data_IF_512190679874
#
_entry.id   IF_512190679874
#
_cell.length_a   1.000
_cell.length_b   1.000
_cell.length_c   1.000
_cell.angle_alpha   90.00
_cell.angle_beta   90.00
_cell.angle_gamma   90.00
#
_symmetry.space_group_name_H-M   'P 1'
#
loop_
_entity.id
_entity.type
_entity.pdbx_description
1 polymer ?
#
# COMPACT_ATOMS: atom_id res chain seq x y z
N UNK A 1 7.87 3.58 23.99
CA UNK A 1 6.86 4.98 22.80
C UNK A 1 8.04 5.15 22.15
N UNK A 2 8.33 4.56 21.31
CA UNK A 2 9.02 4.78 19.80
C UNK A 2 8.19 5.41 18.51
N UNK A 3 8.26 6.82 19.01
CA UNK A 3 8.11 8.26 17.64
C UNK A 3 8.26 6.86 16.37
N UNK A 4 7.39 7.26 15.82
CA UNK A 4 7.37 7.06 14.20
C UNK A 4 8.50 8.07 13.44
N UNK A 5 9.74 7.48 13.75
CA UNK A 5 10.68 8.39 13.06
C UNK A 5 10.63 8.49 11.08
N UNK A 6 9.88 7.38 11.09
CA UNK A 6 9.80 6.79 9.57
C UNK A 6 8.37 7.14 8.81
N UNK A 7 7.05 7.94 9.84
CA UNK A 7 6.22 8.39 8.84
C UNK A 7 4.91 6.88 8.69
N UNK A 8 5.59 6.00 8.74
CA UNK A 8 4.61 5.02 8.33
C UNK A 8 3.37 4.72 7.82
N UNK A 9 2.92 5.32 8.72
CA UNK A 9 1.50 5.74 8.71
C UNK A 9 1.08 7.03 7.53
N UNK A 10 1.77 7.64 7.82
CA UNK A 10 1.39 9.02 6.97
C UNK A 10 1.89 8.51 5.33
N UNK A 11 2.82 7.61 5.35
CA UNK A 11 3.55 6.93 3.89
C UNK A 11 2.24 5.45 3.55
N UNK A 12 1.42 5.03 4.33
CA UNK A 12 0.75 3.70 3.78
C UNK A 12 -0.56 4.79 3.80
N UNK A 13 -0.96 5.84 4.17
CA UNK A 13 -2.07 6.62 4.04
C UNK A 13 -2.16 7.01 2.49
N UNK A 14 -0.85 7.97 2.41
CA UNK A 14 -0.47 8.27 0.15
C UNK A 14 -0.52 6.83 -0.13
N UNK A 15 0.06 5.80 0.03
CA UNK A 15 0.14 4.86 -0.71
C UNK A 15 -1.01 4.38 -1.00
N UNK A 16 -1.81 4.65 -0.31
CA UNK A 16 -3.54 3.96 -0.52
C UNK A 16 -4.46 4.75 -1.60
N UNK A 17 -4.26 6.20 -0.72
CA UNK A 17 -4.67 7.31 -2.46
C UNK A 17 -4.00 7.12 -2.93
N UNK A 18 -2.83 6.49 -3.96
CA UNK A 18 -2.61 6.59 -4.93
C UNK A 18 -3.23 5.35 -5.98
N UNK A 19 -2.55 3.90 -4.83
CA UNK A 19 -3.44 2.89 -5.39
C UNK A 19 -5.08 3.13 -6.09
N UNK A 20 -5.73 4.15 -4.91
CA UNK A 20 -7.36 3.68 -4.95
C UNK A 20 -7.83 4.75 -6.57
N UNK A 21 -6.29 5.39 -7.19
CA UNK A 21 -6.56 5.74 -8.68
C UNK A 21 -6.44 5.17 -9.94
N UNK A 22 -6.29 3.98 -9.75
CA UNK A 22 -5.85 2.98 -10.57
C UNK A 22 -6.66 2.27 -11.09
N UNK A 23 -6.61 1.43 -11.97
CA UNK A 23 -8.00 0.79 -12.66
C UNK A 23 -8.65 -0.90 -11.83
N UNK A 24 -7.40 -1.04 -11.33
CA UNK A 24 -7.41 -2.33 -10.30
C UNK A 24 -7.27 -1.99 -8.85
N UNK A 25 -7.95 -1.02 -8.52
CA UNK A 25 -7.77 -0.50 -6.89
C UNK A 25 -8.37 -1.11 -6.00
N UNK A 26 -9.36 -1.72 -6.33
CA UNK A 26 -9.91 -2.50 -5.82
C UNK A 26 -9.41 -4.09 -4.85
N UNK A 27 -8.98 -4.71 -6.01
CA UNK A 27 -7.66 -5.59 -5.71
C UNK A 27 -6.40 -4.81 -4.99
N UNK A 28 -6.00 -3.98 -5.40
CA UNK A 28 -5.16 -3.58 -4.40
C UNK A 28 -4.99 -3.37 -3.10
N UNK A 29 -5.88 -2.54 -2.64
CA UNK A 29 -6.36 -1.88 -1.93
C UNK A 29 -6.71 -3.51 -0.54
N UNK A 30 -7.39 -4.14 -0.99
CA UNK A 30 -7.71 -5.41 -0.46
C UNK A 30 -6.40 -6.03 0.02
N UNK A 31 -5.73 -6.17 -0.94
CA UNK A 31 -4.40 -7.20 -0.49
C UNK A 31 -3.64 -6.17 0.42
N UNK A 32 -3.71 -4.79 0.16
CA UNK A 32 -3.28 -4.53 1.42
C UNK A 32 -3.84 -4.63 2.90
N UNK A 33 -4.79 -4.66 2.90
CA UNK A 33 -5.97 -4.95 4.26
C UNK A 33 -5.88 -6.16 4.27
N UNK A 34 -5.48 -7.70 3.61
CA UNK A 34 -4.98 -8.23 3.90
C UNK A 34 -3.43 -8.74 4.20
N UNK A 35 -2.60 -7.70 4.03
CA UNK A 35 -1.51 -8.07 4.90
C UNK A 35 -1.31 -7.40 6.21
N UNK A 36 -2.25 -6.51 6.42
CA UNK A 36 -2.39 -5.85 7.60
C UNK A 36 -3.05 -7.00 8.78
N UNK A 37 -3.49 -7.38 8.13
CA UNK A 37 -4.91 -8.59 9.12
C UNK A 37 -4.11 -9.48 9.11
N UNK A 38 -2.77 -9.86 8.61
CA UNK A 38 -1.84 -11.03 8.79
C UNK A 38 -0.75 -10.27 9.80
N UNK A 39 -0.90 -9.06 10.12
CA UNK A 39 -0.45 -8.81 11.14
C UNK A 39 1.26 -8.26 10.90
N UNK A 40 0.93 -7.86 9.69
CA UNK A 40 2.37 -7.18 9.82
C UNK A 40 2.30 -5.80 9.85
N UNK A 41 3.79 -5.03 10.30
CA UNK A 41 3.89 -3.70 10.68
C UNK A 41 3.16 -3.05 9.78
N UNK A 42 3.05 -1.81 10.59
CA UNK A 42 2.58 -0.44 9.48
C UNK A 42 3.68 -0.08 8.66
N UNK A 43 4.98 -0.35 8.78
CA UNK A 43 5.50 0.12 7.89
C UNK A 43 6.05 -0.93 7.03
N UNK A 44 5.49 -2.38 7.31
CA UNK A 44 5.84 -2.98 6.53
C UNK A 44 4.63 -3.05 5.15
N UNK A 45 3.52 -3.00 5.72
CA UNK A 45 2.11 -2.80 4.47
C UNK A 45 2.69 -1.28 4.07
N UNK A 46 3.21 -0.30 4.46
CA UNK A 46 3.37 0.85 3.76
C UNK A 46 4.61 0.57 3.09
N UNK A 47 5.57 0.02 2.97
CA UNK A 47 6.73 -0.19 2.21
C UNK A 47 5.73 -1.37 1.02
N UNK A 48 5.13 -2.23 0.93
CA UNK A 48 4.72 -3.48 -0.05
C UNK A 48 3.55 -2.41 -0.81
N UNK A 49 2.61 -1.29 -0.12
CA UNK A 49 1.94 -0.66 -0.73
C UNK A 49 2.44 0.68 -1.63
N UNK A 50 3.62 0.87 -1.69
CA UNK A 50 4.81 2.23 -2.15
C UNK A 50 5.24 0.73 -3.08
N UNK A 51 5.72 -0.33 -3.41
CA UNK A 51 6.25 -0.78 -4.29
C UNK A 51 4.60 -1.08 -5.29
N UNK A 52 3.49 -1.54 -4.58
CA UNK A 52 2.47 -1.67 -5.37
C UNK A 52 2.86 -0.49 -6.41
N UNK A 53 2.26 1.19 -5.71
CA UNK A 53 2.30 2.18 -6.73
C UNK A 53 3.53 2.47 -7.99
N UNK A 54 4.40 1.76 -7.32
CA UNK A 54 5.66 1.65 -8.94
C UNK A 54 5.46 0.63 -9.75
N UNK A 55 5.10 -0.78 -9.69
CA UNK A 55 4.66 -1.64 -10.57
C UNK A 55 3.51 -1.28 -11.39
N UNK A 56 2.61 -1.09 -10.77
CA UNK A 56 1.52 -0.72 -11.24
C UNK A 56 1.20 0.67 -11.88
N UNK A 57 2.16 1.27 -11.85
CA UNK A 57 2.30 2.66 -12.75
C UNK A 57 2.62 2.45 -14.32
N UNK A 58 3.57 1.27 -14.80
CA UNK A 58 3.59 0.87 -15.97
C UNK A 58 3.40 -0.28 -16.68
N UNK A 59 2.08 -0.84 -15.76
CA UNK A 59 1.89 -2.56 -16.05
C UNK A 59 0.18 -2.25 -16.39
N UNK A 60 -0.07 -2.24 -17.75
CA UNK A 60 -1.57 -2.74 -18.11
C UNK A 60 -2.71 -3.91 -17.27
N UNK A 61 -3.35 -3.02 -16.62
CA UNK A 61 -3.75 -4.32 -15.89
C UNK A 61 -4.55 -5.06 -16.93
N UNK A 62 -4.73 -6.76 -16.81
CA UNK A 62 -5.33 -7.46 -17.47
C UNK A 62 -5.71 -8.42 -16.52
N UNK A 63 -7.29 -8.36 -16.44
CA UNK A 63 -8.33 -8.95 -15.58
C UNK A 63 -8.59 -10.36 -15.97
#
# INVERSE_FOLDING_TARGET
MTADIHDYAGRLRRARERLSRLENSSILLSFIDHLSALGLSVGRVAKYANLLCTLMRGTPFDP
#
